data_IF_464875574484
#
_entry.id   IF_464875574484
#
_cell.length_a   1.000
_cell.length_b   1.000
_cell.length_c   1.000
_cell.angle_alpha   90.00
_cell.angle_beta   90.00
_cell.angle_gamma   90.00
#
_symmetry.space_group_name_H-M   'P 1'
#
loop_
_entity.id
_entity.type
_entity.pdbx_description
1 polymer ?
#
# COMPACT_ATOMS: atom_id res chain seq x y z
N UNK A 1 10.80 -6.68 21.66
CA UNK A 1 10.25 -6.20 20.42
C UNK A 1 9.73 -7.87 19.87
N UNK A 2 8.71 -7.80 19.45
CA UNK A 2 7.66 -9.26 18.90
C UNK A 2 7.69 -8.54 17.62
N UNK A 3 8.46 -8.49 16.54
CA UNK A 3 7.98 -8.08 15.16
C UNK A 3 6.38 -9.02 14.53
N UNK A 4 5.80 -7.69 15.08
CA UNK A 4 4.26 -8.67 14.19
C UNK A 4 4.12 -8.47 12.74
N UNK A 5 3.74 -8.99 12.34
CA UNK A 5 3.31 -9.03 10.51
C UNK A 5 1.80 -9.14 9.41
N UNK A 6 1.71 -8.14 9.15
CA UNK A 6 0.41 -8.21 8.22
C UNK A 6 0.80 -8.05 6.77
N UNK A 7 -0.41 -9.41 6.04
CA UNK A 7 -0.43 -9.10 5.18
C UNK A 7 -1.44 -9.26 4.08
N UNK A 8 -1.28 -8.89 2.73
CA UNK A 8 -2.15 -8.79 1.55
C UNK A 8 -1.95 -9.26 0.24
N UNK A 9 -2.53 -10.29 -0.15
CA UNK A 9 -2.36 -10.55 -1.82
C UNK A 9 -3.60 -10.58 -2.30
N UNK A 10 -3.83 -9.80 -3.33
CA UNK A 10 -5.21 -9.73 -4.29
C UNK A 10 -5.08 -9.07 -5.54
N UNK A 11 -6.47 -9.14 -5.86
CA UNK A 11 -6.20 -8.57 -7.67
C UNK A 11 -6.89 -6.58 -7.55
N UNK A 12 -6.80 -6.11 -8.25
CA UNK A 12 -7.03 -5.16 -8.83
C UNK A 12 -7.67 -5.13 -10.48
N UNK A 13 -8.70 -4.74 -10.80
CA UNK A 13 -9.53 -5.20 -11.83
C UNK A 13 -9.01 -3.56 -12.74
N UNK A 14 -8.20 -4.29 -14.00
CA UNK A 14 -7.65 -2.81 -15.10
C UNK A 14 -8.70 -3.31 -16.19
N UNK A 15 -8.61 -2.65 -17.50
CA UNK A 15 -9.70 -2.68 -18.64
C UNK A 15 -8.76 -2.48 -19.70
N UNK A 16 -9.30 -2.47 -20.97
CA UNK A 16 -8.26 -2.12 -22.23
C UNK A 16 -8.25 -0.80 -22.47
N UNK A 17 -8.63 0.22 -21.90
CA UNK A 17 -8.37 1.40 -21.61
C UNK A 17 -7.48 2.26 -21.32
N UNK A 18 -7.06 3.43 -22.08
CA UNK A 18 -6.25 4.30 -21.71
C UNK A 18 -6.20 4.83 -20.63
N UNK A 19 -6.95 4.67 -19.47
CA UNK A 19 -7.31 5.73 -18.47
C UNK A 19 -6.14 5.52 -18.09
N UNK A 20 -5.97 7.17 -17.31
CA UNK A 20 -4.97 6.90 -16.18
C UNK A 20 -5.14 5.98 -14.57
N UNK A 21 -4.45 5.26 -13.80
CA UNK A 21 -4.46 4.74 -12.97
C UNK A 21 -3.87 5.53 -12.08
N UNK A 22 -4.36 5.92 -10.86
CA UNK A 22 -3.65 6.12 -9.90
C UNK A 22 -3.86 5.66 -8.57
N UNK A 23 -2.10 5.69 -7.22
CA UNK A 23 -1.65 5.38 -6.54
C UNK A 23 -1.70 6.27 -5.54
N UNK A 24 -2.35 5.42 -4.22
CA UNK A 24 -2.39 6.62 -2.87
C UNK A 24 -1.89 5.49 -2.21
N UNK A 25 -0.74 5.93 -0.98
CA UNK A 25 -0.40 4.76 0.02
C UNK A 25 0.04 5.99 1.33
N UNK A 26 -1.41 5.28 2.21
CA UNK A 26 -1.23 6.20 3.48
C UNK A 26 -0.79 5.47 4.89
N UNK A 27 0.53 5.66 5.22
CA UNK A 27 1.14 5.07 6.70
C UNK A 27 0.84 5.87 8.27
N UNK A 28 0.07 5.03 8.28
CA UNK A 28 0.34 4.94 9.75
C UNK A 28 -1.07 6.39 10.12
N UNK A 29 -1.42 6.79 11.41
CA UNK A 29 -2.26 7.58 12.05
C UNK A 29 -1.11 8.78 12.52
N UNK A 30 -1.59 9.79 13.28
CA UNK A 30 -0.99 10.41 14.55
C UNK A 30 -0.80 9.60 15.35
N UNK A 31 0.56 9.96 15.72
CA UNK A 31 1.44 8.91 16.61
C UNK A 31 2.38 7.90 15.95
N UNK A 32 2.47 7.72 14.94
CA UNK A 32 3.21 7.03 14.09
C UNK A 32 3.89 7.30 13.10
N UNK A 33 5.26 5.89 12.74
CA UNK A 33 6.13 6.60 11.66
C UNK A 33 6.46 5.45 11.49
N UNK A 34 6.27 5.28 10.12
CA UNK A 34 6.80 4.66 8.90
C UNK A 34 7.78 4.53 8.02
N UNK A 35 8.45 3.56 7.26
CA UNK A 35 9.44 3.58 6.42
C UNK A 35 8.45 2.34 5.58
N UNK A 36 9.04 2.97 3.94
CA UNK A 36 8.23 2.00 2.55
C UNK A 36 8.95 1.83 1.75
N UNK A 37 8.97 0.58 1.35
CA UNK A 37 9.24 0.71 -0.68
C UNK A 37 8.29 -0.09 -1.03
N UNK A 38 8.10 0.69 -3.03
CA UNK A 38 7.01 0.37 -3.67
C UNK A 38 7.19 0.00 -4.86
N UNK A 39 7.32 -1.27 -5.26
CA UNK A 39 7.44 -1.45 -6.68
C UNK A 39 6.94 -1.89 -7.68
N UNK A 40 6.54 -1.54 -9.35
CA UNK A 40 5.69 -1.90 -10.17
C UNK A 40 6.91 -2.25 -11.34
N UNK A 41 7.48 -3.24 -11.58
CA UNK A 41 8.48 -3.13 -12.86
C UNK A 41 8.41 -2.79 -13.71
N UNK A 42 9.27 -1.64 -14.02
CA UNK A 42 9.49 -0.95 -15.54
C UNK A 42 8.47 0.39 -14.85
N UNK A 43 7.81 0.85 -14.07
CA UNK A 43 6.79 1.61 -14.19
C UNK A 43 7.23 2.68 -12.79
N UNK A 44 7.37 1.86 -11.55
CA UNK A 44 7.63 2.13 -10.14
C UNK A 44 8.60 1.44 -9.07
N UNK A 45 9.26 2.70 -9.26
CA UNK A 45 10.34 2.20 -7.70
C UNK A 45 10.59 2.74 -7.02
N UNK A 46 10.14 2.81 -5.64
CA UNK A 46 10.11 3.77 -4.40
C UNK A 46 10.69 2.96 -3.22
N UNK A 47 12.04 3.71 -2.91
CA UNK A 47 12.47 2.79 -1.54
C UNK A 47 12.70 3.52 -0.19
N UNK A 48 13.04 3.14 0.72
CA UNK A 48 12.99 3.61 1.60
C UNK A 48 12.27 5.08 1.73
N UNK A 49 10.97 5.79 1.57
CA UNK A 49 10.18 6.42 1.57
C UNK A 49 9.74 6.45 2.91
N UNK A 50 9.22 7.46 3.63
CA UNK A 50 9.19 8.08 5.02
C UNK A 50 7.37 8.58 4.80
N UNK A 51 6.43 8.17 5.43
CA UNK A 51 5.42 8.39 5.25
C UNK A 51 4.52 8.30 4.15
N UNK A 52 3.77 8.61 4.26
CA UNK A 52 2.45 8.55 3.10
C UNK A 52 3.20 9.09 1.26
N UNK A 53 2.53 8.03 0.08
CA UNK A 53 2.33 8.87 -1.08
C UNK A 53 1.25 9.44 -1.22
N UNK A 54 0.89 10.50 -2.43
CA UNK A 54 -0.08 11.24 -2.08
C UNK A 54 -0.71 10.44 -3.63
N UNK A 55 -1.90 10.79 -4.21
CA UNK A 55 -2.53 10.19 -4.95
C UNK A 55 -1.76 10.90 -6.37
N UNK A 56 -0.94 9.51 -6.77
CA UNK A 56 0.10 9.74 -8.08
C UNK A 56 -0.06 8.65 -9.00
N UNK A 57 -0.59 8.90 -10.38
CA UNK A 57 -0.51 8.75 -11.49
C UNK A 57 0.80 7.52 -11.60
N UNK A 58 0.32 6.22 -11.95
CA UNK A 58 1.15 5.29 -12.08
C UNK A 58 1.33 4.75 -13.07
N UNK A 59 0.25 4.75 -14.33
CA UNK A 59 0.04 4.55 -15.58
C UNK A 59 -0.76 4.34 -15.74
N UNK A 60 -1.61 3.51 -17.15
CA UNK A 60 -2.41 3.82 -17.83
C UNK A 60 -2.96 2.31 -17.59
N UNK A 61 -4.52 1.53 -17.70
CA UNK A 61 -4.71 -0.02 -17.95
C UNK A 61 -4.74 -0.83 -18.47
N UNK A 62 -4.61 -0.19 -19.91
CA UNK A 62 -3.25 -1.31 -20.52
C UNK A 62 -2.41 -1.61 -20.16
N UNK A 63 -1.22 -0.75 -20.04
CA UNK A 63 -0.35 -1.22 -19.54
C UNK A 63 0.29 -1.77 -18.07
N UNK A 64 -0.85 -1.59 -16.95
CA UNK A 64 -0.72 -1.96 -16.02
C UNK A 64 -1.17 -3.69 -15.82
N UNK A 65 -1.68 -4.12 -16.62
CA UNK A 65 -2.81 -5.34 -17.14
C UNK A 65 -1.23 -6.19 -17.05
N UNK A 66 -1.29 -7.08 -16.02
CA UNK A 66 -0.43 -8.39 -15.60
C UNK A 66 1.08 -8.02 -14.80
N UNK A 67 0.85 -6.34 -14.47
CA UNK A 67 1.80 -6.01 -13.61
C UNK A 67 1.61 -6.30 -12.23
N UNK A 68 2.46 -6.30 -11.28
CA UNK A 68 2.47 -6.59 -9.81
C UNK A 68 3.27 -5.25 -8.99
N UNK A 69 2.16 -4.76 -8.37
CA UNK A 69 2.47 -3.78 -6.87
C UNK A 69 3.29 -4.60 -6.05
N UNK A 70 4.14 -4.33 -5.51
CA UNK A 70 4.64 -4.87 -4.72
C UNK A 70 4.81 -3.40 -3.39
N UNK A 71 4.39 -3.64 -1.99
CA UNK A 71 4.70 -2.84 -0.77
C UNK A 71 5.28 -3.65 0.41
N UNK A 72 6.74 -3.20 0.88
CA UNK A 72 7.05 -3.29 2.21
C UNK A 72 6.80 -2.52 3.14
N UNK A 73 6.04 -1.93 4.22
CA UNK A 73 5.92 -0.74 4.71
C UNK A 73 6.50 -1.59 6.34
N UNK A 74 7.32 -0.61 7.05
CA UNK A 74 7.33 -1.11 8.54
C UNK A 74 6.37 0.06 9.41
N UNK A 75 5.55 0.10 10.06
CA UNK A 75 5.27 0.99 10.38
C UNK A 75 5.52 1.16 12.00
N UNK A 76 5.86 2.13 12.99
CA UNK A 76 6.26 1.94 14.83
C UNK A 76 5.36 2.79 14.75
N UNK A 77 4.38 2.24 15.97
CA UNK A 77 3.41 3.16 17.06
C UNK A 77 4.43 4.02 17.60
N UNK A 78 3.75 5.40 17.92
CA UNK A 78 4.75 6.16 19.20
C UNK A 78 4.01 6.70 19.52
N UNK A 79 2.28 6.38 19.68
CA UNK A 79 1.00 7.05 20.40
C UNK A 79 1.11 6.42 21.86
N UNK A 80 0.89 7.39 22.99
CA UNK A 80 0.30 6.85 24.16
C UNK A 80 -0.83 6.58 23.77
N UNK A 81 -1.50 6.97 23.50
CA UNK A 81 -3.17 6.99 23.70
C UNK A 81 -4.07 5.31 22.60
N UNK A 82 -3.13 5.08 21.25
CA UNK A 82 -3.63 4.32 20.34
C UNK A 82 -2.24 3.08 20.60
N UNK A 83 -2.82 2.17 20.21
CA UNK A 83 -2.07 1.05 20.00
C UNK A 83 -2.36 -0.20 18.53
N UNK A 84 -2.36 0.63 17.59
CA UNK A 84 -2.89 0.31 16.38
C UNK A 84 -2.53 0.92 15.51
N UNK A 85 -1.78 0.19 14.48
CA UNK A 85 -0.98 0.45 13.32
C UNK A 85 -1.30 0.22 11.91
N UNK A 86 -1.53 1.25 11.04
CA UNK A 86 -2.33 1.14 10.13
C UNK A 86 -1.76 0.91 8.28
N UNK A 87 -1.99 0.52 7.46
CA UNK A 87 -1.59 0.68 6.14
C UNK A 87 -2.35 1.03 5.14
N UNK A 88 -2.76 1.66 4.25
CA UNK A 88 -4.18 2.13 3.07
C UNK A 88 -3.58 2.27 2.16
N UNK A 89 -3.96 1.09 1.06
CA UNK A 89 -3.26 1.50 -0.34
C UNK A 89 -4.71 1.56 -1.09
N UNK A 90 -4.87 3.07 -2.12
CA UNK A 90 -6.16 3.18 -2.88
C UNK A 90 -5.29 3.46 -4.06
N UNK A 91 -6.85 2.54 -4.74
CA UNK A 91 -6.19 2.32 -6.19
C UNK A 91 -7.03 3.19 -6.63
N UNK A 92 -7.17 4.08 -8.09
CA UNK A 92 -8.39 4.47 -8.69
C UNK A 92 -8.25 4.55 -10.17
N UNK A 93 -9.03 4.01 -11.00
CA UNK A 93 -8.87 4.37 -12.40
C UNK A 93 -9.07 3.24 -13.33
N UNK A 94 -9.24 2.09 -12.43
CA UNK A 94 -9.31 1.15 -12.75
C UNK A 94 -10.83 0.51 -13.11
N UNK A 95 -11.43 -0.38 -13.28
CA UNK A 95 -12.40 -0.72 -13.19
C UNK A 95 -13.65 0.09 -11.89
N UNK A 96 -13.33 0.10 -11.18
CA UNK A 96 -13.30 0.89 -9.90
C UNK A 96 -12.37 1.25 -9.14
N UNK A 97 -13.01 1.91 -8.24
CA UNK A 97 -11.81 2.46 -7.26
C UNK A 97 -11.91 1.44 -5.68
N UNK A 98 -10.85 1.19 -5.46
CA UNK A 98 -10.88 0.39 -4.36
C UNK A 98 -9.44 0.55 -3.24
N UNK A 99 -9.83 0.79 -1.94
CA UNK A 99 -9.14 0.62 -1.08
C UNK A 99 -9.18 -0.57 -0.58
N UNK A 100 -7.76 -0.70 0.38
CA UNK A 100 -7.20 -2.03 1.28
C UNK A 100 -6.87 -1.66 2.25
N UNK A 101 -7.58 -1.48 3.11
CA UNK A 101 -7.10 -1.08 4.84
C UNK A 101 -6.40 -2.38 4.89
N UNK A 102 -5.28 -2.30 5.87
CA UNK A 102 -4.86 -3.00 6.74
C UNK A 102 -4.51 -2.37 8.42
N UNK A 103 -4.66 -3.35 9.12
CA UNK A 103 -4.69 -3.33 10.23
C UNK A 103 -3.81 -3.97 11.84
N UNK A 104 -3.07 -3.39 12.45
CA UNK A 104 -2.14 -4.84 14.02
C UNK A 104 -2.22 -4.08 14.79
N UNK A 105 -2.78 -4.32 16.04
CA UNK A 105 -2.41 -3.88 16.99
C UNK A 105 -0.90 -4.13 17.39
N UNK A 106 -0.70 -3.29 18.63
CA UNK A 106 0.98 -3.39 19.22
C UNK A 106 0.48 -3.55 20.71
N UNK A 107 1.30 -4.07 21.44
CA UNK A 107 1.41 -3.97 22.76
C UNK A 107 2.16 -3.11 23.83
N UNK A 108 3.06 -2.67 22.90
CA UNK A 108 3.62 -1.30 23.75
C UNK A 108 3.60 0.28 22.78
N UNK A 109 4.38 1.56 23.41
CA UNK A 109 4.58 2.16 22.88
C UNK A 109 6.31 2.17 22.00
N UNK A 110 6.23 1.83 20.90
CA UNK A 110 7.41 1.96 19.97
C UNK A 110 7.59 0.58 19.56
N UNK A 111 6.44 0.01 19.12
CA UNK A 111 6.46 -1.79 19.08
C UNK A 111 6.20 -1.09 17.27
N UNK A 112 6.35 -2.16 16.61
CA UNK A 112 6.63 -2.13 14.91
C UNK A 112 5.63 -3.28 14.24
N UNK A 113 5.36 -3.05 13.02
CA UNK A 113 4.17 -3.99 12.55
C UNK A 113 4.97 -3.82 11.01
N UNK A 114 5.63 -4.79 10.28
CA UNK A 114 5.79 -4.66 9.03
C UNK A 114 4.71 -5.57 8.25
N UNK A 115 4.19 -4.60 7.32
CA UNK A 115 3.10 -5.00 6.58
C UNK A 115 3.81 -5.43 5.12
N UNK A 116 3.23 -6.98 4.34
CA UNK A 116 3.54 -7.05 3.46
C UNK A 116 2.53 -7.16 2.37
N UNK A 117 2.43 -6.37 1.11
CA UNK A 117 1.49 -6.23 0.14
C UNK A 117 1.93 -6.60 -1.37
N UNK A 118 0.49 -7.29 -1.90
CA UNK A 118 0.58 -7.92 -3.50
C UNK A 118 -0.37 -7.94 -3.94
N UNK A 119 -0.24 -6.62 -4.96
CA UNK A 119 -2.08 -6.66 -5.42
C UNK A 119 -1.28 -6.69 -6.97
N UNK A 120 -2.12 -7.87 -8.03
CA UNK A 120 -2.12 -8.08 -9.47
C UNK A 120 -2.98 -6.99 -10.12
N UNK A 121 -2.20 -6.21 -11.26
CA UNK A 121 -3.32 -5.85 -11.85
C UNK A 121 -3.69 -7.58 -12.90
N UNK A 122 -5.47 -7.18 -12.57
CA UNK A 122 -5.92 -8.24 -13.71
C UNK A 122 -6.77 -7.54 -14.50
N UNK A 123 -6.98 -8.06 -15.89
CA UNK A 123 -8.03 -7.86 -17.03
C UNK A 123 -8.82 -9.38 -16.87
N UNK A 124 -10.37 -8.82 -16.61
CA UNK A 124 -11.20 -10.21 -16.60
C UNK A 124 -11.62 -10.41 -17.70
N UNK A 125 -11.52 -9.49 -19.00
CA UNK A 125 -12.11 -9.93 -20.14
C UNK A 125 -12.23 -10.51 -20.69
#
# INVERSE_FOLDING_TARGET
MKDKRTALDTLYFVNESNKKVSLEIITGGLGQTSTFDAKIEGILDIKKANGSIPQTIISDNKTLNGKILTIACTITDTSRDTNYTELRIRLNGGIMFVEYPLFANVENEGDTVDYRCVIRFFNPS
#
